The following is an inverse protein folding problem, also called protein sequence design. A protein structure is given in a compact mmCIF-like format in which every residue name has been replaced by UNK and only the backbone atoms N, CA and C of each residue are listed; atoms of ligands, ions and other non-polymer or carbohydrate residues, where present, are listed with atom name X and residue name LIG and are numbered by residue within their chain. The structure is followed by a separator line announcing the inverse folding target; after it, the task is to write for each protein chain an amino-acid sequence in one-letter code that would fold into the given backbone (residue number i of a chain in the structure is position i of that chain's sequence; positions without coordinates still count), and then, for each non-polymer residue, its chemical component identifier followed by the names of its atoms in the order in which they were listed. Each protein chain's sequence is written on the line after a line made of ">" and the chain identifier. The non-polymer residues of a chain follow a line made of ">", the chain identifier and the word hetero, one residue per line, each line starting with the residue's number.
data_IF_419186500698
#
_entry.id   IF_419186500698
#
_cell.length_a   1.000
_cell.length_b   1.000
_cell.length_c   1.000
_cell.angle_alpha   90.00
_cell.angle_beta   90.00
_cell.angle_gamma   90.00
#
_symmetry.space_group_name_H-M   'P 1'
#
loop_
_entity.id
_entity.type
_entity.pdbx_description
1 polymer ?
#
# COMPACT_ATOMS: atom_id res chain seq x y z
N UNK A 1 -26.29 9.11 4.19
CA UNK A 1 -24.93 9.76 4.55
C UNK A 1 -24.04 10.54 5.20
N UNK A 2 -23.70 9.59 7.03
CA UNK A 2 -23.27 10.24 7.99
C UNK A 2 -21.81 10.52 7.91
N UNK A 3 -21.21 11.73 8.32
CA UNK A 3 -20.03 11.62 8.62
C UNK A 3 -18.64 10.92 9.44
N UNK A 4 -19.25 10.04 10.36
CA UNK A 4 -18.81 9.49 11.05
C UNK A 4 -18.09 7.92 10.02
N UNK A 5 -19.12 7.89 9.21
CA UNK A 5 -19.16 6.59 8.06
C UNK A 5 -18.04 6.86 6.89
N UNK A 6 -18.16 7.92 6.81
CA UNK A 6 -16.29 9.01 6.01
C UNK A 6 -15.70 8.54 7.11
N UNK A 7 -14.93 9.14 8.31
CA UNK A 7 -14.35 9.33 8.84
C UNK A 7 -13.82 7.76 9.22
N UNK A 8 -14.54 6.67 9.15
CA UNK A 8 -14.47 5.42 9.27
C UNK A 8 -13.64 4.81 7.84
N UNK A 9 -14.45 4.99 6.74
CA UNK A 9 -14.02 5.15 5.28
C UNK A 9 -12.89 5.20 5.20
N UNK A 10 -12.40 6.32 5.68
CA UNK A 10 -10.79 6.81 5.81
C UNK A 10 -10.07 6.49 6.11
N UNK A 11 -10.20 5.70 7.77
CA UNK A 11 -9.57 5.45 8.32
C UNK A 11 -8.67 4.04 7.64
N UNK A 12 -9.94 3.46 7.30
CA UNK A 12 -9.29 1.98 6.35
C UNK A 12 -9.09 2.36 5.44
N UNK A 13 -9.28 3.22 4.66
CA UNK A 13 -8.35 3.30 3.17
C UNK A 13 -6.66 3.73 3.75
N UNK A 14 -6.72 4.56 4.84
CA UNK A 14 -5.30 4.92 4.97
C UNK A 14 -4.35 3.64 5.62
N UNK A 15 -5.34 2.91 6.07
CA UNK A 15 -4.42 1.88 6.73
C UNK A 15 -4.48 0.52 5.40
N UNK A 16 -5.43 0.34 5.04
CA UNK A 16 -5.12 -0.68 4.05
C UNK A 16 -3.97 -0.35 3.19
N UNK A 17 -4.12 1.04 2.20
CA UNK A 17 -3.19 1.79 1.55
C UNK A 17 -1.44 1.11 2.56
N UNK A 18 -1.17 1.71 3.79
CA UNK A 18 -0.14 1.57 4.28
C UNK A 18 0.46 0.25 4.81
N UNK A 19 -0.59 -0.75 5.07
CA UNK A 19 -0.66 -2.36 4.83
C UNK A 19 0.23 -2.66 3.52
N UNK A 20 -0.58 -2.33 2.44
CA UNK A 20 -0.48 -2.80 0.97
C UNK A 20 0.57 -1.89 0.71
N UNK A 21 1.33 -1.11 1.38
CA UNK A 21 3.00 -0.39 0.70
C UNK A 21 4.18 -0.89 1.49
N UNK A 22 3.57 -1.45 2.57
CA UNK A 22 4.97 -2.37 3.17
C UNK A 22 5.28 -3.71 2.48
N UNK A 23 3.96 -4.23 2.34
CA UNK A 23 4.03 -6.03 2.00
C UNK A 23 4.28 -5.69 0.90
N UNK A 24 3.84 -4.56 -0.26
CA UNK A 24 4.35 -4.31 -1.69
C UNK A 24 5.84 -3.96 -1.47
N UNK A 25 6.37 -3.27 -0.70
CA UNK A 25 7.84 -3.23 -1.04
C UNK A 25 8.63 -4.27 -0.71
N UNK A 26 7.93 -5.30 0.34
CA UNK A 26 8.86 -6.48 0.64
C UNK A 26 8.88 -7.44 -0.32
N UNK A 27 7.72 -7.60 -1.30
CA UNK A 27 7.72 -8.84 -1.86
C UNK A 27 7.96 -8.31 -3.59
N UNK A 28 8.51 -6.56 -3.49
CA UNK A 28 9.06 -5.99 -4.70
C UNK A 28 7.74 -5.93 -5.62
N UNK A 29 6.76 -5.77 -5.15
CA UNK A 29 5.47 -5.52 -6.45
C UNK A 29 5.74 -3.99 -6.87
N UNK A 30 5.65 -4.41 -8.55
CA UNK A 30 5.66 -3.70 -9.75
C UNK A 30 4.08 -3.09 -9.99
N UNK A 31 4.48 -2.31 -10.92
CA UNK A 31 3.39 -2.24 -12.14
C UNK A 31 2.16 -1.08 -11.09
N UNK A 32 2.13 -0.80 -10.20
CA UNK A 32 1.18 -0.39 -9.31
C UNK A 32 0.68 1.08 -10.16
N UNK A 33 0.01 1.07 -11.38
CA UNK A 33 -0.70 1.69 -11.88
C UNK A 33 -2.42 2.08 -11.64
N UNK A 34 -3.50 3.30 -11.25
CA UNK A 34 -4.94 3.60 -10.93
C UNK A 34 -5.36 2.27 -11.25
N UNK A 35 -5.60 1.78 -12.40
CA UNK A 35 -6.27 0.44 -12.86
C UNK A 35 -5.75 -1.20 -11.79
N UNK A 36 -4.67 -0.86 -10.74
CA UNK A 36 -4.64 -2.23 -10.04
C UNK A 36 -4.56 -2.19 -9.31
N UNK A 37 -4.92 -0.54 -8.83
CA UNK A 37 -5.53 -0.28 -7.62
C UNK A 37 -7.09 0.12 -7.16
N UNK A 38 -7.66 -0.66 -6.55
CA UNK A 38 -8.91 -0.53 -6.50
C UNK A 38 -9.64 0.16 -5.19
N UNK A 39 -10.75 0.53 -5.05
CA UNK A 39 -10.92 1.31 -3.99
C UNK A 39 -12.69 0.82 -3.64
N UNK A 40 -12.78 -0.51 -2.62
CA UNK A 40 -13.80 -0.68 -2.48
C UNK A 40 -15.32 0.52 -1.31
N UNK A 41 -15.87 0.53 -2.33
CA UNK A 41 -17.71 1.47 -2.27
C UNK A 41 -17.78 1.38 -0.51
N UNK A 42 -17.73 0.05 -0.60
CA UNK A 42 -18.33 0.06 1.07
C UNK A 42 -17.47 0.15 2.14
N UNK A 43 -16.04 -0.75 2.53
CA UNK A 43 -15.38 -0.36 3.63
C UNK A 43 -14.79 0.92 3.41
N UNK A 44 -14.36 1.24 2.65
CA UNK A 44 -13.18 2.17 1.98
C UNK A 44 -11.91 1.61 1.81
N UNK A 45 -11.57 0.46 1.84
CA UNK A 45 -10.14 0.17 1.62
C UNK A 45 -9.49 0.08 0.38
N UNK A 46 -8.69 0.15 -0.09
CA UNK A 46 -7.34 -0.25 -1.03
C UNK A 46 -7.52 -1.78 -0.92
N UNK A 47 -7.37 -1.81 -2.43
CA UNK A 47 -6.91 -3.40 -2.78
C UNK A 47 -6.20 -3.55 -4.35
N UNK A 48 -5.52 -4.13 -3.89
CA UNK A 48 -4.09 -4.52 -5.02
C UNK A 48 -4.39 -5.65 -6.10
N UNK A 49 -4.44 -5.68 -7.60
CA UNK A 49 -4.91 -6.34 -8.24
C UNK A 49 -3.93 -6.77 -9.10
N UNK A 50 -3.82 -7.85 -9.50
CA UNK A 50 -2.60 -7.93 -10.82
C UNK A 50 -1.42 -8.40 -10.22
N UNK A 51 -1.04 -8.99 -9.84
CA UNK A 51 0.71 -9.57 -9.24
C UNK A 51 1.64 -10.36 -10.40
N UNK A 52 1.58 -9.71 -11.33
CA UNK A 52 2.32 -10.02 -12.36
C UNK A 52 3.74 -9.36 -12.11
N UNK A 53 4.06 -8.48 -11.89
CA UNK A 53 4.96 -8.07 -11.65
C UNK A 53 5.51 -8.03 -10.33
N UNK A 54 6.28 -9.39 -9.36
CA UNK A 54 7.06 -9.39 -8.45
C UNK A 54 8.56 -9.31 -8.10
N UNK A 55 8.47 -9.12 -7.08
CA UNK A 55 10.29 -9.62 -7.33
C UNK A 55 11.00 -8.64 -7.96
N UNK A 56 10.68 -7.57 -8.02
CA UNK A 56 11.20 -6.07 -8.38
C UNK A 56 11.80 -5.76 -10.05
N UNK A 57 10.60 -7.35 -10.88
CA UNK A 57 10.72 -7.40 -12.01
C UNK A 57 10.42 -5.97 -12.70
N UNK A 58 9.72 -5.30 -12.41
CA UNK A 58 9.55 -3.97 -12.56
C UNK A 58 10.86 -2.59 -13.19
N UNK A 59 11.51 -3.31 -11.92
CA UNK A 59 12.89 -2.30 -11.84
C UNK A 59 13.70 -2.70 -12.76
N UNK A 60 14.06 -4.17 -13.59
CA UNK A 60 14.94 -4.52 -14.49
C UNK A 60 14.59 -4.37 -15.28
N UNK A 61 13.33 -3.48 -16.65
CA UNK A 61 12.77 -3.49 -17.76
C UNK A 61 13.78 -2.98 -18.24
N UNK A 62 13.72 -3.27 -19.62
CA UNK A 62 14.71 -2.18 -20.49
C UNK A 62 13.89 -1.12 -20.92
N UNK A 63 12.88 -1.09 -21.00
CA UNK A 63 11.98 0.51 -20.94
C UNK A 63 11.12 0.68 -20.12
N UNK A 64 11.54 1.81 -19.60
CA UNK A 64 10.75 2.30 -18.19
C UNK A 64 10.46 2.04 -16.81
N UNK A 65 12.12 1.43 -16.69
CA UNK A 65 12.02 0.29 -15.57
C UNK A 65 11.16 1.62 -14.29
N UNK A 66 10.51 1.01 -13.06
CA UNK A 66 10.28 1.84 -11.96
C UNK A 66 11.37 1.97 -11.07
N UNK A 67 11.45 3.15 -10.24
CA UNK A 67 12.28 3.96 -9.60
C UNK A 67 11.51 3.40 -7.99
N UNK A 68 10.55 3.30 -8.03
CA UNK A 68 10.09 3.93 -6.72
C UNK A 68 9.50 2.18 -5.92
N UNK A 69 9.38 2.09 -4.59
CA UNK A 69 8.84 1.07 -3.87
C UNK A 69 7.70 0.53 -3.89
N UNK A 70 6.91 1.61 -4.03
CA UNK A 70 5.65 1.30 -3.71
C UNK A 70 4.97 2.71 -4.30
N UNK A 71 3.33 2.93 -4.51
CA UNK A 71 2.96 4.23 -5.47
C UNK A 71 1.93 4.98 -4.34
N UNK A 72 2.69 5.76 -3.59
CA UNK A 72 2.12 7.37 -3.08
C UNK A 72 2.26 8.42 -3.50
N UNK A 73 1.35 9.03 -4.47
CA UNK A 73 1.01 10.33 -5.33
C UNK A 73 0.34 11.00 -4.42
N UNK A 74 0.94 11.93 -4.85
CA UNK A 74 -0.14 13.22 -4.21
C UNK A 74 -1.65 12.94 -4.25
N UNK A 75 -2.35 12.22 -4.66
CA UNK A 75 -3.60 12.13 -4.76
C UNK A 75 -4.31 11.36 -3.65
N UNK A 76 -3.39 9.96 -3.14
CA UNK A 76 -3.40 8.94 -2.17
C UNK A 76 -3.43 10.07 -1.43
N UNK A 77 -2.45 10.80 -0.74
CA UNK A 77 -1.85 11.60 -0.07
C UNK A 77 -2.84 12.41 0.67
N UNK A 78 -3.55 13.12 0.05
CA UNK A 78 -4.59 14.07 0.01
C UNK A 78 -5.89 13.77 0.57
N UNK A 79 -5.82 12.22 -0.22
CA UNK A 79 -7.35 11.34 0.25
C UNK A 79 -6.93 11.07 2.36
N UNK A 80 -6.04 11.03 3.01
CA UNK A 80 -5.63 10.71 3.82
C UNK A 80 -6.30 11.88 4.91
N UNK A 81 -5.58 11.83 6.35
CA UNK A 81 -6.36 12.63 7.41
C UNK A 81 -4.97 13.79 6.83
N UNK A 82 -5.67 15.16 7.75
CA UNK A 82 -4.32 16.34 7.82
C UNK A 82 -3.31 16.19 7.98
N UNK A 83 -3.04 15.27 8.43
CA UNK A 83 -1.52 15.14 8.57
C UNK A 83 -0.59 14.25 7.57
N UNK A 84 -1.52 14.63 6.85
CA UNK A 84 -0.75 13.55 5.14
C UNK A 84 -0.19 11.82 5.65
N UNK A 85 1.04 12.13 5.53
CA UNK A 85 2.18 10.42 5.42
C UNK A 85 2.23 10.78 6.77
N UNK A 86 2.34 11.57 7.80
CA UNK A 86 3.68 11.69 9.20
C UNK A 86 2.23 10.94 10.17
N UNK A 87 0.65 10.86 10.16
CA UNK A 87 -0.35 10.38 10.94
C UNK A 87 -0.38 8.89 10.94
N UNK A 88 -1.67 8.60 10.53
CA UNK A 88 -2.01 6.71 11.16
C UNK A 88 -1.02 6.04 9.59
N UNK A 89 -1.12 6.83 8.18
CA UNK A 89 -0.30 6.08 7.81
C UNK A 89 1.27 5.57 8.10
N UNK A 90 2.12 6.46 8.56
CA UNK A 90 3.36 6.29 9.46
C UNK A 90 3.38 5.28 10.02
N UNK A 91 2.30 5.66 11.11
CA UNK A 91 2.76 4.66 12.57
C UNK A 91 1.94 3.28 12.19
N UNK A 92 0.98 2.75 10.77
CA UNK A 92 0.55 1.44 10.15
C UNK A 92 1.90 1.36 10.03
N UNK A 93 2.53 2.03 8.85
CA UNK A 93 3.79 1.25 7.97
C UNK A 93 5.02 0.89 9.18
N UNK A 94 5.37 1.08 10.01
CA UNK A 94 5.93 0.94 10.84
C UNK A 94 5.93 -0.20 11.98
N UNK A 95 4.12 -0.01 12.18
CA UNK A 95 3.50 -1.62 13.03
C UNK A 95 4.32 -2.92 12.13
N UNK A 96 3.21 -2.30 10.65
CA UNK A 96 3.55 -3.81 9.64
C UNK A 96 5.16 -3.98 9.47
N UNK A 97 6.16 -3.35 9.24
CA UNK A 97 7.17 -3.65 9.25
C UNK A 97 8.04 -4.01 10.47
N UNK A 98 7.53 -4.02 11.51
CA UNK A 98 7.82 -4.48 12.91
C UNK A 98 7.42 -5.87 12.86
N UNK A 99 5.87 -6.33 12.93
CA UNK A 99 5.31 -7.45 12.84
C UNK A 99 6.37 -8.22 11.77
N UNK A 100 6.42 -7.80 10.03
CA UNK A 100 7.24 -8.62 8.96
C UNK A 100 8.24 -8.96 9.10
N UNK A 101 9.04 -8.02 10.21
CA UNK A 101 10.45 -8.12 10.34
C UNK A 101 10.48 -9.47 11.42
N UNK A 102 9.61 -8.77 12.54
CA UNK A 102 9.67 -10.00 13.49
C UNK A 102 9.13 -11.66 12.97
N UNK A 103 8.41 -11.93 12.11
CA UNK A 103 8.19 -13.05 11.53
C UNK A 103 9.00 -13.27 10.26
N UNK A 104 10.15 -12.80 10.19
CA UNK A 104 11.02 -12.59 8.56
C UNK A 104 10.91 -14.49 8.26
N UNK A 105 11.26 -15.74 9.41
CA UNK A 105 11.64 -16.32 8.67
C UNK A 105 10.21 -17.34 8.24
N UNK A 106 8.94 -17.10 9.08
CA UNK A 106 7.63 -17.36 8.18
C UNK A 106 7.21 -16.97 6.82
N UNK A 107 7.77 -15.58 6.67
CA UNK A 107 7.48 -14.96 5.58
C UNK A 107 8.37 -15.29 4.14
N UNK A 108 9.45 -15.58 4.32
CA UNK A 108 10.91 -16.20 3.75
C UNK A 108 10.30 -18.03 3.56
N UNK A 109 9.70 -18.12 4.35
CA UNK A 109 8.94 -19.90 4.32
C UNK A 109 8.26 -19.98 3.28
N UNK A 110 7.59 -18.73 2.89
CA UNK A 110 6.27 -18.97 1.70
C UNK A 110 6.60 -17.97 0.38
N UNK A 111 7.76 -17.48 0.80
CA UNK A 111 8.24 -16.69 -0.63
C UNK A 111 9.37 -17.93 -1.41
#
# INVERSE_FOLDING_TARGET
>A
RNSEMWLERRTAYTNSLAVMSMVGYLLGLGDRHPSNLMLDRYSGKILHIDFGDCFEASMHRDKYPEKIPFRLTRMLVKAMEASGIEGNFRHVCQSVMRVLRGNKDSVMAML
#
